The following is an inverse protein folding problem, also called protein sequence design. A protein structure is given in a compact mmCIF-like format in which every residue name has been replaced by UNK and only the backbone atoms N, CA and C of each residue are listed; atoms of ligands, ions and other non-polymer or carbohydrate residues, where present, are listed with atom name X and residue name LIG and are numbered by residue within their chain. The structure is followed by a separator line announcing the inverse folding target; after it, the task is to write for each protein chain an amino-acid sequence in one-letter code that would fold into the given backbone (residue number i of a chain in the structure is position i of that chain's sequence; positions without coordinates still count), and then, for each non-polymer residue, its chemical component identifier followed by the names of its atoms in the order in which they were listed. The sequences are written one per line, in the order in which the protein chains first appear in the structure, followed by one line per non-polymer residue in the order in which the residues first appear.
data_IF_782153137493
#
_entry.id   IF_782153137493
#
_cell.length_a   1.000
_cell.length_b   1.000
_cell.length_c   1.000
_cell.angle_alpha   90.00
_cell.angle_beta   90.00
_cell.angle_gamma   90.00
#
_symmetry.space_group_name_H-M   'P 1'
#
loop_
_entity.id
_entity.type
_entity.pdbx_description
1 polymer ?
#
# COMPACT_ATOMS: atom_id res chain seq x y z
N UNK A 1 -27.62 -45.51 -21.19
CA UNK A 1 -26.70 -44.33 -20.14
C UNK A 1 -25.97 -43.42 -20.78
N UNK A 2 -26.47 -41.67 -20.71
CA UNK A 2 -25.05 -41.45 -21.77
C UNK A 2 -24.05 -40.58 -20.54
N UNK A 3 -23.25 -40.76 -20.33
CA UNK A 3 -21.87 -40.30 -19.72
C UNK A 3 -21.83 -39.32 -19.82
N UNK A 4 -22.21 -38.07 -19.02
CA UNK A 4 -21.93 -37.23 -19.04
C UNK A 4 -20.62 -36.64 -17.63
N UNK A 5 -19.62 -36.95 -17.95
CA UNK A 5 -18.47 -36.54 -17.05
C UNK A 5 -17.57 -36.22 -17.80
N UNK A 6 -16.92 -36.32 -18.95
CA UNK A 6 -15.64 -35.44 -19.63
C UNK A 6 -15.62 -33.98 -19.33
N UNK A 7 -16.98 -33.05 -19.11
CA UNK A 7 -16.98 -31.90 -18.56
C UNK A 7 -16.28 -31.04 -17.33
N UNK A 8 -16.11 -31.83 -16.53
CA UNK A 8 -15.61 -31.51 -15.36
C UNK A 8 -14.10 -31.76 -15.25
N UNK A 9 -13.68 -31.91 -15.70
CA UNK A 9 -11.84 -32.09 -16.08
C UNK A 9 -11.32 -30.43 -16.81
N UNK A 10 -11.92 -30.18 -17.70
CA UNK A 10 -11.72 -29.39 -18.10
C UNK A 10 -11.63 -27.99 -17.31
N UNK A 11 -12.95 -27.64 -16.40
CA UNK A 11 -13.45 -26.76 -15.40
C UNK A 11 -12.30 -27.01 -14.67
N UNK A 12 -11.24 -27.42 -14.05
CA UNK A 12 -10.35 -27.06 -13.03
C UNK A 12 -9.17 -26.39 -13.62
N UNK A 13 -8.79 -27.09 -14.38
CA UNK A 13 -7.69 -26.64 -15.25
C UNK A 13 -8.12 -25.11 -16.14
N UNK A 14 -8.87 -24.66 -16.32
CA UNK A 14 -9.48 -23.15 -16.44
C UNK A 14 -9.52 -22.25 -15.57
N UNK A 15 -9.63 -22.68 -13.73
CA UNK A 15 -9.36 -22.42 -12.58
C UNK A 15 -8.35 -22.24 -12.26
N UNK A 16 -7.50 -23.30 -12.71
CA UNK A 16 -5.91 -22.71 -12.13
C UNK A 16 -4.85 -21.90 -13.15
N UNK A 17 -5.42 -21.86 -14.63
CA UNK A 17 -4.91 -20.53 -15.49
C UNK A 17 -5.58 -19.54 -15.38
N UNK A 18 -6.87 -19.30 -14.79
CA UNK A 18 -7.46 -17.83 -14.47
C UNK A 18 -6.73 -17.44 -12.80
N UNK A 19 -6.11 -18.42 -12.12
CA UNK A 19 -5.29 -18.00 -10.78
C UNK A 19 -3.98 -17.34 -11.38
N UNK A 20 -3.49 -18.29 -12.39
CA UNK A 20 -1.95 -17.90 -13.13
C UNK A 20 -2.00 -16.60 -13.30
N UNK A 21 -3.36 -16.05 -14.55
CA UNK A 21 -3.00 -14.66 -14.68
C UNK A 21 -3.66 -13.88 -13.56
N UNK A 22 -4.20 -14.18 -12.49
CA UNK A 22 -4.06 -13.34 -11.15
C UNK A 22 -2.76 -12.97 -10.31
N UNK A 23 -1.81 -13.84 -10.66
CA UNK A 23 -0.12 -14.28 -10.53
C UNK A 23 0.43 -13.42 -10.59
N UNK A 24 0.09 -12.53 -11.99
CA UNK A 24 0.76 -11.49 -12.90
C UNK A 24 0.41 -9.80 -13.21
N UNK A 25 -0.22 -9.51 -12.57
CA UNK A 25 -1.11 -8.48 -13.00
C UNK A 25 -1.46 -6.91 -11.72
N UNK A 26 -0.87 -7.45 -10.44
CA UNK A 26 -0.83 -6.90 -9.33
C UNK A 26 -2.03 -7.47 -8.58
N UNK A 27 -1.94 -7.01 -7.09
CA UNK A 27 -3.13 -8.09 -6.45
C UNK A 27 -4.34 -7.65 -6.40
N UNK A 28 -5.25 -8.62 -6.75
CA UNK A 28 -6.50 -7.85 -7.24
C UNK A 28 -7.17 -7.66 -5.38
N UNK A 29 -6.82 -7.89 -4.44
CA UNK A 29 -7.51 -7.19 -3.40
C UNK A 29 -6.66 -6.50 -2.89
N UNK A 30 -5.58 -5.59 -3.58
CA UNK A 30 -4.47 -4.47 -3.09
C UNK A 30 -5.45 -3.22 -3.50
N UNK A 31 -5.60 -2.32 -2.28
CA UNK A 31 -6.88 -0.86 -2.43
C UNK A 31 -5.33 0.06 -2.44
N UNK A 32 -5.65 1.14 -2.41
CA UNK A 32 -5.21 2.39 -1.84
C UNK A 32 -5.17 2.57 -0.55
N UNK A 33 -4.78 2.80 0.46
CA UNK A 33 -4.88 3.67 1.81
C UNK A 33 -3.95 4.71 2.00
N UNK A 34 -4.35 5.65 2.52
CA UNK A 34 -3.64 6.43 3.23
C UNK A 34 -3.63 6.60 4.24
N UNK A 35 -2.03 6.50 4.64
CA UNK A 35 -1.50 6.38 6.48
C UNK A 35 -0.99 7.33 6.45
N UNK A 36 -1.19 8.31 8.08
CA UNK A 36 -1.34 9.34 8.68
C UNK A 36 -0.59 8.53 9.90
N UNK A 37 1.13 9.18 10.26
CA UNK A 37 1.68 8.97 11.53
C UNK A 37 1.63 9.68 12.26
N UNK A 38 2.32 9.64 13.61
CA UNK A 38 2.19 10.21 14.96
C UNK A 38 3.13 11.72 14.94
N UNK A 39 2.86 12.75 15.53
CA UNK A 39 3.57 13.86 15.54
C UNK A 39 5.32 13.52 15.45
N UNK A 40 5.80 14.04 14.54
CA UNK A 40 7.09 14.52 14.36
C UNK A 40 7.97 16.20 14.29
N UNK A 41 8.46 16.20 15.36
CA UNK A 41 9.20 17.19 15.64
C UNK A 41 9.88 17.56 14.68
N UNK A 42 10.70 16.78 13.73
CA UNK A 42 11.49 16.78 12.99
C UNK A 42 10.90 17.53 11.51
N UNK A 43 9.36 17.04 11.61
CA UNK A 43 8.90 17.10 9.96
C UNK A 43 8.10 18.36 10.13
N UNK A 44 7.88 18.52 11.39
CA UNK A 44 7.98 20.72 11.96
C UNK A 44 8.76 21.33 11.65
N UNK A 45 9.71 21.07 11.66
CA UNK A 45 11.22 22.05 11.47
C UNK A 45 11.11 22.21 9.88
N UNK A 46 11.08 20.95 9.22
CA UNK A 46 11.13 20.68 8.10
C UNK A 46 10.89 21.58 7.56
N UNK A 47 8.83 21.36 8.17
CA UNK A 47 7.96 21.89 7.16
C UNK A 47 7.71 23.47 7.26
N UNK A 48 8.63 24.06 8.48
CA UNK A 48 8.68 25.35 8.52
C UNK A 48 9.43 25.92 7.99
N UNK A 49 10.27 25.28 6.81
CA UNK A 49 11.10 26.33 5.56
C UNK A 49 10.71 26.11 4.45
N UNK A 50 10.74 26.78 4.07
CA UNK A 50 9.35 26.86 2.63
C UNK A 50 10.48 27.58 1.66
N UNK A 51 11.41 27.50 1.45
CA UNK A 51 12.50 27.19 0.87
C UNK A 51 12.35 26.37 -0.29
N UNK A 52 12.82 26.60 -1.54
CA UNK A 52 12.95 25.28 -2.80
C UNK A 52 13.57 24.35 -2.12
N UNK A 53 14.91 24.99 -1.31
CA UNK A 53 15.69 23.69 -0.84
C UNK A 53 15.01 23.03 -0.33
N UNK A 54 14.33 23.89 1.12
CA UNK A 54 13.71 23.27 1.97
C UNK A 54 12.65 22.28 1.50
N UNK A 55 11.55 22.73 0.52
CA UNK A 55 10.56 21.30 0.03
C UNK A 55 11.56 20.56 -0.98
N UNK A 56 12.66 19.91 -1.24
CA UNK A 56 13.43 19.22 -1.44
C UNK A 56 13.74 18.17 -0.19
N UNK A 57 14.12 19.24 0.59
CA UNK A 57 14.71 18.81 1.74
C UNK A 57 13.36 17.13 2.65
N UNK A 58 12.57 17.96 2.52
CA UNK A 58 11.55 17.70 3.38
C UNK A 58 10.49 16.46 2.50
N UNK A 59 10.64 16.66 1.28
CA UNK A 59 10.33 15.77 0.49
C UNK A 59 11.04 14.17 0.50
N UNK A 60 12.43 14.60 0.48
CA UNK A 60 13.68 13.61 0.41
C UNK A 60 13.65 12.76 2.44
N UNK A 61 13.07 13.75 3.18
CA UNK A 61 13.02 13.08 4.66
C UNK A 61 12.06 11.83 4.79
N UNK A 62 10.58 12.58 3.99
CA UNK A 62 9.08 11.80 3.89
C UNK A 62 9.15 10.90 3.13
N UNK A 63 9.86 10.67 2.38
CA UNK A 63 9.84 9.68 1.47
C UNK A 63 11.12 8.67 2.13
N UNK A 64 12.21 9.34 2.58
CA UNK A 64 12.57 7.84 3.89
C UNK A 64 12.18 7.09 4.76
N UNK A 65 11.63 8.28 5.03
CA UNK A 65 10.50 7.96 6.65
C UNK A 65 9.85 6.70 6.17
N UNK A 66 8.38 6.87 5.22
CA UNK A 66 7.95 6.17 4.78
C UNK A 66 8.07 4.94 4.14
N UNK A 67 9.18 5.01 3.26
CA UNK A 67 10.08 3.76 2.88
C UNK A 67 10.27 2.61 3.54
N UNK A 68 11.42 3.35 4.99
CA UNK A 68 11.92 2.53 6.40
C UNK A 68 10.43 2.04 6.44
N UNK A 69 9.65 2.64 7.20
CA UNK A 69 8.37 1.89 7.87
C UNK A 69 7.64 0.99 7.02
N UNK A 70 7.52 1.11 5.61
CA UNK A 70 7.08 -0.34 5.25
C UNK A 70 7.69 -1.32 5.05
N UNK A 71 9.46 -1.13 5.40
CA UNK A 71 10.02 -1.94 4.85
C UNK A 71 10.41 -2.81 6.27
N UNK A 72 9.95 -2.60 7.43
CA UNK A 72 10.07 -2.67 8.62
C UNK A 72 8.60 -3.49 9.04
N UNK A 73 7.36 -3.41 8.39
CA UNK A 73 6.49 -4.23 8.69
C UNK A 73 5.92 -4.90 7.93
N UNK A 74 6.01 -4.64 6.50
CA UNK A 74 5.86 -5.49 5.70
C UNK A 74 6.88 -6.19 4.65
N UNK A 75 6.60 -7.25 4.12
CA UNK A 75 7.34 -7.82 3.11
C UNK A 75 7.37 -7.09 2.04
N UNK A 76 9.10 -7.26 1.66
CA UNK A 76 9.06 -6.36 0.38
C UNK A 76 8.49 -6.85 -0.80
N UNK A 77 8.63 -5.94 -1.61
CA UNK A 77 7.56 -6.61 -3.24
C UNK A 77 6.17 -6.65 -2.90
N UNK A 78 5.54 -6.91 -1.77
CA UNK A 78 4.05 -7.49 -1.87
C UNK A 78 3.50 -5.67 -1.29
N UNK A 79 4.00 -4.52 -1.96
CA UNK A 79 3.08 -2.96 -1.42
C UNK A 79 3.77 -2.25 -2.46
N UNK A 80 2.96 -0.97 -2.68
CA UNK A 80 3.46 -0.60 -3.52
C UNK A 80 2.95 1.44 -3.15
N UNK A 81 4.59 1.71 -2.48
CA UNK A 81 3.97 3.25 -1.92
C UNK A 81 3.99 4.19 -3.35
N UNK A 82 2.64 4.87 -3.82
CA UNK A 82 2.06 5.65 -4.87
C UNK A 82 2.65 7.09 -4.40
N UNK A 83 2.79 7.74 -3.11
CA UNK A 83 3.40 9.26 -3.15
C UNK A 83 3.42 9.61 -1.38
N UNK A 84 4.29 10.46 -1.13
CA UNK A 84 4.31 10.74 -0.09
C UNK A 84 3.62 12.07 -0.23
N UNK A 85 2.87 12.09 1.25
CA UNK A 85 1.81 13.63 1.37
C UNK A 85 2.96 14.47 1.94
N UNK A 86 3.20 15.99 1.71
CA UNK A 86 4.50 16.73 2.20
C UNK A 86 3.36 17.47 2.86
N UNK A 87 2.12 18.14 2.76
CA UNK A 87 0.97 18.93 3.73
C UNK A 87 0.85 18.19 4.91
N UNK A 88 0.75 17.28 5.20
CA UNK A 88 0.50 16.02 6.13
C UNK A 88 1.76 15.13 6.41
N UNK A 89 2.32 14.69 7.71
CA UNK A 89 3.00 13.48 7.67
C UNK A 89 2.32 11.85 7.33
N UNK A 90 2.64 11.85 6.06
CA UNK A 90 1.55 10.68 5.81
C UNK A 90 2.00 10.55 4.67
N UNK A 91 1.29 9.32 3.74
CA UNK A 91 1.34 8.57 2.35
C UNK A 91 0.62 7.81 1.92
N UNK A 92 0.38 7.54 0.71
CA UNK A 92 -0.66 6.91 0.05
C UNK A 92 0.19 5.68 -0.56
N UNK A 93 -0.36 4.43 0.07
CA UNK A 93 -0.01 3.30 -0.34
C UNK A 93 -0.76 2.04 -0.99
N UNK A 94 -0.62 1.03 -2.00
CA UNK A 94 -1.57 -0.23 -2.57
C UNK A 94 -1.13 -1.17 -1.30
N UNK A 95 -2.07 -1.70 -0.84
CA UNK A 95 -1.59 -3.02 -0.18
C UNK A 95 -3.22 -3.59 0.28
N UNK A 96 -3.21 -4.90 0.62
CA UNK A 96 -3.96 -5.53 1.04
C UNK A 96 -4.76 -5.06 2.54
N UNK A 97 -6.09 -5.46 2.79
CA UNK A 97 -6.75 -4.92 3.65
C UNK A 97 -6.12 -5.66 5.13
N UNK A 98 -5.39 -6.78 5.11
CA UNK A 98 -4.08 -7.80 5.87
C UNK A 98 -2.85 -6.82 7.10
N UNK A 99 -1.97 -5.98 5.31
CA UNK A 99 -1.05 -5.16 5.46
C UNK A 99 -1.89 -3.96 6.05
N UNK A 100 -3.11 -3.73 5.73
CA UNK A 100 -3.66 -2.36 6.52
C UNK A 100 -3.99 -2.93 7.99
N UNK A 101 -4.53 -3.55 8.46
CA UNK A 101 -4.38 -4.07 9.32
C UNK A 101 -3.20 -3.79 10.38
N UNK A 102 -1.60 -4.38 9.53
CA UNK A 102 -0.66 -4.38 10.51
C UNK A 102 -0.85 -3.06 10.82
N UNK A 103 -0.73 -1.81 10.11
CA UNK A 103 -0.17 -0.68 9.31
C UNK A 103 -0.65 0.48 10.60
N UNK A 104 -2.29 -0.57 10.96
CA UNK A 104 -3.03 -0.03 12.77
C UNK A 104 -2.65 -0.19 13.21
N UNK A 105 -1.68 -1.27 13.79
CA UNK A 105 -0.99 -1.78 14.93
C UNK A 105 0.13 -1.39 15.25
N UNK A 106 1.02 -0.59 14.13
CA UNK A 106 2.14 -0.30 14.65
C UNK A 106 2.19 1.46 15.43
N UNK A 107 2.62 0.84 16.42
CA UNK A 107 2.96 2.83 17.52
C UNK A 107 3.32 4.04 16.26
N UNK A 108 4.02 3.99 15.05
CA UNK A 108 4.01 5.15 14.39
C UNK A 108 3.29 5.67 13.64
N UNK A 109 2.27 4.94 13.69
CA UNK A 109 0.47 5.17 12.93
C UNK A 109 -0.51 5.57 13.99
N UNK A 110 -0.92 6.81 13.36
CA UNK A 110 -2.17 7.60 13.95
C UNK A 110 -3.36 6.66 13.37
N UNK A 111 -3.33 6.78 11.94
CA UNK A 111 -4.47 6.47 11.08
C UNK A 111 -4.50 5.94 10.15
N UNK A 112 -5.33 4.80 9.39
CA UNK A 112 -4.81 4.48 8.19
C UNK A 112 -6.46 4.37 7.55
N UNK A 113 -6.36 5.10 6.71
CA UNK A 113 -7.79 5.19 5.76
C UNK A 113 -8.12 4.33 4.54
N UNK A 114 -9.04 3.55 4.36
CA UNK A 114 -9.13 3.43 2.69
C UNK A 114 -9.21 4.22 1.86
N UNK A 115 -8.59 4.61 0.97
CA UNK A 115 -9.16 5.55 -0.29
C UNK A 115 -10.58 5.35 -0.80
N UNK A 116 -11.60 5.57 -0.32
CA UNK A 116 -12.98 5.70 -0.87
C UNK A 116 -12.55 6.80 -2.42
N UNK A 117 -12.45 5.98 -3.39
CA UNK A 117 -12.99 6.85 -4.54
C UNK A 117 -14.23 6.33 -4.73
N UNK A 118 -15.12 7.44 -4.49
CA UNK A 118 -16.61 6.94 -4.81
C UNK A 118 -16.58 6.57 -6.46
N UNK A 119 -17.27 5.16 -6.75
CA UNK A 119 -16.91 4.71 -8.05
C UNK A 119 -18.29 4.67 -8.50
#
# INVERSE_FOLDING_TARGET
MRGKTKLVCGYWEIIKEARELLAKMGNPEAEVYFVFLNFDPEYERLRANQSTKGSAELDAYLSSKHDQLLQKLLQPNTYKKRSSLAIVDGFAVEITEKQAAILRSAKEVRVVEKNQELA
#
